data_IF_430286070338
#
_entry.id   IF_430286070338
#
_cell.length_a   1.000
_cell.length_b   1.000
_cell.length_c   1.000
_cell.angle_alpha   90.00
_cell.angle_beta   90.00
_cell.angle_gamma   90.00
#
_symmetry.space_group_name_H-M   'P 1'
#
loop_
_entity.id
_entity.type
_entity.pdbx_description
1 polymer ?
#
# COMPACT_ATOMS: atom_id res chain seq x y z
N UNK A 1 0.14 14.28 1.01
CA UNK A 1 -0.63 12.53 0.11
C UNK A 1 -1.65 12.28 1.10
N UNK A 2 -2.81 12.24 0.93
CA UNK A 2 -3.92 12.24 1.60
C UNK A 2 -4.60 10.91 0.97
N UNK A 3 -4.44 9.81 1.86
CA UNK A 3 -5.43 8.50 1.63
C UNK A 3 -6.71 9.12 2.58
N UNK A 4 -7.76 8.14 1.48
CA UNK A 4 -9.12 7.99 2.25
C UNK A 4 -9.22 6.44 2.59
N UNK A 5 -9.39 5.69 3.58
CA UNK A 5 -9.36 4.76 4.00
C UNK A 5 -10.51 4.42 4.51
N UNK A 6 -10.85 3.05 4.28
CA UNK A 6 -11.91 2.18 4.24
C UNK A 6 -11.43 0.36 4.83
N UNK A 7 -12.52 0.21 5.68
CA UNK A 7 -12.18 -1.01 5.66
C UNK A 7 -12.22 -1.91 5.05
N UNK A 8 -11.60 -3.15 4.24
CA UNK A 8 -11.63 -3.90 3.80
C UNK A 8 -12.60 -4.98 4.08
N UNK A 9 -13.16 -5.12 5.05
CA UNK A 9 -14.46 -5.60 5.22
C UNK A 9 -15.15 -5.16 6.50
N UNK A 10 -16.88 -4.97 6.02
CA UNK A 10 -17.49 -4.38 7.43
C UNK A 10 -16.67 -5.00 8.85
N UNK A 11 -16.55 -6.25 9.14
CA UNK A 11 -16.48 -6.76 10.34
C UNK A 11 -14.76 -6.88 10.27
N UNK A 12 -14.04 -6.50 9.82
CA UNK A 12 -12.08 -6.49 10.02
C UNK A 12 -12.30 -5.70 10.88
N UNK A 13 -11.29 -5.55 12.16
CA UNK A 13 -10.65 -4.65 12.89
C UNK A 13 -8.99 -3.97 12.33
N UNK A 14 -8.63 -5.01 11.97
CA UNK A 14 -6.97 -4.60 11.50
C UNK A 14 -6.83 -4.46 10.39
N UNK A 15 -7.72 -3.52 9.75
CA UNK A 15 -7.50 -4.30 7.56
C UNK A 15 -7.98 -3.28 7.08
N UNK A 16 -7.54 -2.74 6.23
CA UNK A 16 -7.97 -1.40 5.72
C UNK A 16 -7.20 -1.04 4.08
N UNK A 17 -8.02 -0.78 3.34
CA UNK A 17 -7.70 -0.25 1.74
C UNK A 17 -7.40 1.23 1.76
N UNK A 18 -6.56 1.40 0.98
CA UNK A 18 -5.99 2.95 0.98
C UNK A 18 -6.64 3.62 -0.15
N UNK A 19 -7.90 4.46 -0.70
CA UNK A 19 -7.66 5.01 -1.86
C UNK A 19 -7.14 6.79 -1.97
N UNK A 20 -6.99 6.97 -3.14
CA UNK A 20 -6.39 8.43 -3.16
C UNK A 20 -7.04 9.00 -4.88
N UNK A 21 -8.00 10.06 -4.50
CA UNK A 21 -8.50 10.60 -5.68
C UNK A 21 -9.33 9.34 -6.38
N UNK A 22 -9.90 8.53 -5.88
CA UNK A 22 -11.13 7.16 -6.48
C UNK A 22 -10.18 6.42 -6.82
N UNK A 23 -9.04 6.19 -7.00
CA UNK A 23 -7.74 5.65 -7.18
C UNK A 23 -7.61 4.42 -6.75
N UNK A 24 -7.51 3.26 -6.22
CA UNK A 24 -7.15 2.40 -5.38
C UNK A 24 -5.68 2.19 -5.46
N UNK A 25 -5.17 2.72 -4.19
CA UNK A 25 -3.71 3.28 -3.54
C UNK A 25 -2.87 1.29 -3.21
N UNK A 26 -3.66 0.62 -2.29
CA UNK A 26 -3.39 -0.32 -1.57
C UNK A 26 -3.98 -0.52 -0.53
N UNK A 27 -3.15 -1.81 0.50
CA UNK A 27 -3.64 -1.92 2.09
C UNK A 27 -3.07 -2.16 2.83
N UNK A 28 -3.26 -1.76 4.05
CA UNK A 28 -2.66 -2.34 5.42
C UNK A 28 -3.25 -3.07 6.30
N UNK A 29 -2.59 -4.18 6.96
CA UNK A 29 -2.95 -5.07 7.73
C UNK A 29 -2.13 -5.42 8.80
N UNK A 30 -2.86 -5.84 9.78
CA UNK A 30 -2.90 -6.33 11.08
C UNK A 30 -2.27 -8.17 10.80
N UNK A 31 -1.34 -8.65 11.42
CA UNK A 31 -1.33 -9.80 10.77
C UNK A 31 -1.61 -10.51 12.61
N UNK A 32 -3.24 -11.03 12.55
CA UNK A 32 -3.45 -11.68 14.44
C UNK A 32 -3.27 -13.15 14.48
N UNK A 33 -2.35 -13.84 13.77
CA UNK A 33 -2.16 -15.17 14.37
C UNK A 33 -0.76 -15.60 13.93
N UNK A 34 -0.52 -16.43 14.61
CA UNK A 34 1.04 -17.39 14.25
C UNK A 34 2.66 -16.63 14.94
N UNK A 35 3.71 -16.61 14.52
CA UNK A 35 5.00 -15.94 15.06
C UNK A 35 4.77 -14.40 14.48
N UNK A 36 4.34 -14.14 13.54
CA UNK A 36 4.06 -12.35 13.35
C UNK A 36 3.06 -12.15 13.74
N UNK A 37 2.18 -12.38 14.89
CA UNK A 37 1.31 -11.49 15.93
C UNK A 37 1.57 -10.52 15.99
N UNK A 38 0.74 -9.26 15.96
CA UNK A 38 0.86 -8.11 15.91
C UNK A 38 1.49 -7.45 15.01
N UNK A 39 2.13 -8.10 13.92
CA UNK A 39 3.12 -6.97 12.99
C UNK A 39 2.28 -6.79 11.91
N UNK A 40 2.17 -5.04 11.43
CA UNK A 40 1.46 -4.81 10.37
C UNK A 40 2.33 -5.05 9.00
N UNK A 41 1.90 -5.89 7.97
CA UNK A 41 1.80 -5.44 6.51
C UNK A 41 1.17 -4.27 5.99
N UNK A 42 1.98 -4.04 4.77
CA UNK A 42 1.60 -2.87 3.96
C UNK A 42 1.86 -3.71 2.60
N UNK A 43 0.82 -3.56 1.19
CA UNK A 43 0.95 -3.43 -0.08
C UNK A 43 0.59 -2.43 -0.73
N UNK A 44 0.97 -2.30 -1.90
CA UNK A 44 1.08 -0.86 -3.36
C UNK A 44 0.55 -2.19 -4.33
N UNK A 45 -0.98 -1.90 -4.08
CA UNK A 45 -1.47 -3.36 -5.09
C UNK A 45 -2.04 -2.08 -6.56
N UNK A 46 -2.02 -0.60 -6.84
CA UNK A 46 -2.64 0.14 -7.32
C UNK A 46 -1.58 -0.02 -8.16
N UNK A 47 -0.36 -0.11 -8.15
CA UNK A 47 0.83 -0.04 -9.34
C UNK A 47 1.22 -1.60 -9.79
N UNK A 48 0.14 -2.84 -9.29
CA UNK A 48 0.67 -3.97 -9.46
C UNK A 48 0.42 -4.42 -11.14
N UNK A 49 -0.22 -3.89 -12.09
CA UNK A 49 0.04 -3.94 -13.38
C UNK A 49 1.11 -3.48 -14.30
N UNK A 50 1.53 -2.23 -13.53
CA UNK A 50 2.99 -2.12 -14.29
C UNK A 50 4.01 -3.07 -13.65
N UNK A 51 4.21 -4.07 -13.97
CA UNK A 51 5.04 -5.45 -13.34
C UNK A 51 6.70 -5.63 -13.98
N UNK A 52 7.00 -4.39 -14.73
CA UNK A 52 8.28 -4.14 -15.65
C UNK A 52 9.04 -2.86 -14.08
N UNK A 53 8.53 -2.51 -13.51
CA UNK A 53 9.12 -0.98 -12.74
C UNK A 53 10.49 -1.46 -11.97
N UNK A 54 10.98 -1.64 -11.89
CA UNK A 54 12.34 -2.31 -11.06
C UNK A 54 12.59 -1.03 -10.08
N UNK A 55 12.64 0.20 -10.52
CA UNK A 55 12.63 1.57 -9.79
C UNK A 55 11.57 1.87 -8.60
N UNK A 56 10.32 1.07 -8.75
CA UNK A 56 9.52 1.23 -7.55
C UNK A 56 9.15 0.06 -6.54
N UNK A 57 10.18 -1.03 -6.63
CA UNK A 57 9.92 -1.79 -5.38
C UNK A 57 10.70 -1.13 -4.02
N UNK A 58 10.16 -1.43 -2.73
CA UNK A 58 9.31 -2.37 -2.94
C UNK A 58 7.91 -1.83 -2.86
N UNK A 59 7.25 -3.14 -3.22
CA UNK A 59 5.48 -3.23 -3.03
C UNK A 59 4.80 -3.53 -2.10
N UNK A 60 5.62 -4.32 -1.27
CA UNK A 60 5.20 -4.26 0.09
C UNK A 60 5.84 -5.02 1.41
N UNK A 61 5.68 -5.09 2.58
CA UNK A 61 7.06 -5.44 3.40
C UNK A 61 5.82 -5.52 4.72
N UNK A 62 6.49 -5.65 6.02
CA UNK A 62 6.47 -5.67 7.05
C UNK A 62 6.61 -4.43 8.04
N UNK A 63 5.93 -3.86 9.00
CA UNK A 63 6.43 -2.86 9.72
C UNK A 63 6.05 -3.27 11.31
N UNK A 64 6.02 -2.72 12.06
CA UNK A 64 5.74 -2.96 13.73
C UNK A 64 4.53 -2.02 14.27
N UNK A 65 4.30 -0.91 13.30
CA UNK A 65 3.04 0.30 13.74
C UNK A 65 2.03 -0.03 12.89
N UNK A 66 1.05 0.77 12.92
CA UNK A 66 -0.26 0.70 12.04
C UNK A 66 0.42 2.08 11.01
N UNK A 67 1.10 3.08 12.31
CA UNK A 67 1.43 4.38 11.42
C UNK A 67 2.70 3.74 10.22
N UNK A 68 3.55 3.48 10.54
CA UNK A 68 4.67 2.83 9.48
C UNK A 68 4.40 1.96 8.24
N UNK A 69 3.21 1.42 8.61
CA UNK A 69 2.33 0.72 7.73
C UNK A 69 1.98 1.81 6.69
N UNK A 70 1.08 2.74 7.25
CA UNK A 70 0.68 3.80 6.65
C UNK A 70 1.90 4.75 5.50
N UNK A 71 2.86 4.76 6.15
CA UNK A 71 3.72 5.92 5.92
C UNK A 71 4.75 5.03 4.63
N UNK A 72 4.84 3.40 4.65
CA UNK A 72 5.35 2.96 3.99
C UNK A 72 5.05 3.05 2.78
N UNK A 73 2.75 2.62 2.71
CA UNK A 73 2.41 2.45 1.65
C UNK A 73 2.42 3.79 0.87
N UNK A 74 2.75 5.08 1.86
CA UNK A 74 2.63 6.47 1.21
C UNK A 74 4.27 6.93 0.06
N UNK A 75 4.98 5.88 0.73
CA UNK A 75 5.84 6.11 0.22
C UNK A 75 6.35 5.38 -1.14
N UNK A 76 5.86 3.96 -0.79
CA UNK A 76 5.67 3.23 -2.29
C UNK A 76 4.63 3.87 -3.32
N UNK A 77 3.45 4.43 -2.97
CA UNK A 77 2.81 5.08 -4.00
C UNK A 77 3.35 6.85 -4.62
N UNK A 78 3.59 6.90 -4.03
CA UNK A 78 4.67 8.23 -4.16
C UNK A 78 5.74 8.01 -5.29
N UNK A 79 6.36 6.86 -5.32
CA UNK A 79 7.62 6.04 -5.98
C UNK A 79 6.77 5.85 -7.55
N UNK A 80 5.97 5.56 -7.34
CA UNK A 80 5.22 4.90 -8.36
C UNK A 80 4.91 6.03 -8.94
N UNK A 81 3.84 7.43 -8.88
CA UNK A 81 3.54 8.31 -9.20
C UNK A 81 4.68 9.19 -10.16
N UNK A 82 6.05 9.13 -9.62
CA UNK A 82 7.34 9.41 -9.84
C UNK A 82 7.95 8.97 -10.83
N UNK A 83 7.52 7.94 -11.10
CA UNK A 83 8.40 6.82 -12.51
C UNK A 83 7.01 6.97 -13.19
N UNK A 84 5.86 6.44 -13.16
CA UNK A 84 4.67 7.13 -13.98
C UNK A 84 5.17 8.64 -14.92
N UNK A 85 4.90 9.44 -13.96
CA UNK A 85 5.07 10.95 -14.58
C UNK A 85 6.65 10.79 -15.07
N UNK A 86 7.56 10.32 -15.29
CA UNK A 86 9.27 10.25 -15.77
C UNK A 86 8.95 9.49 -17.18
N UNK A 87 8.37 8.40 -17.09
CA UNK A 87 8.07 7.60 -18.26
C UNK A 87 7.06 7.76 -19.24
N UNK A 88 5.84 8.53 -18.95
CA UNK A 88 4.65 8.55 -19.44
C UNK A 88 3.69 7.09 -19.43
N UNK A 89 4.06 6.42 -18.75
CA UNK A 89 3.48 4.91 -18.61
C UNK A 89 2.23 5.11 -17.68
N UNK A 90 1.04 4.79 -17.68
CA UNK A 90 0.19 4.91 -16.28
C UNK A 90 0.68 4.25 -15.25
N UNK A 91 0.06 4.62 -14.64
CA UNK A 91 0.01 3.58 -13.20
C UNK A 91 -1.16 2.65 -13.03
N UNK A 92 -1.26 1.00 -13.38
CA UNK A 92 -2.18 0.42 -13.57
C UNK A 92 -3.66 0.34 -14.72
#
# INVERSE_FOLDING_TARGET
>A
MTFTWRRTFPNTHNDFVAEEAGEHVGRIRRIDCGPQNGIWTWSCTGCQRGHEAEGVRPLNGMVETRDGAIEALAAAWARAKAWSARTGLPMA
#
